data_IF_534602661452
#
_entry.id   IF_534602661452
#
_cell.length_a   1.000
_cell.length_b   1.000
_cell.length_c   1.000
_cell.angle_alpha   90.00
_cell.angle_beta   90.00
_cell.angle_gamma   90.00
#
_symmetry.space_group_name_H-M   'P 1'
#
loop_
_entity.id
_entity.type
_entity.pdbx_description
1 polymer ?
#
# COMPACT_ATOMS: atom_id res chain seq x y z
N UNK A 1 30.31 47.43 -17.53
CA UNK A 1 29.28 47.89 -17.94
C UNK A 1 27.81 46.90 -18.67
N UNK A 2 27.07 47.50 -18.61
CA UNK A 2 25.48 47.33 -19.31
C UNK A 2 25.31 46.00 -18.51
N UNK A 3 24.22 46.01 -18.11
CA UNK A 3 23.36 44.54 -17.74
C UNK A 3 22.36 44.73 -19.35
N UNK A 4 21.26 43.14 -19.44
CA UNK A 4 20.46 43.14 -20.19
C UNK A 4 19.72 41.94 -20.51
N UNK A 5 18.40 42.39 -19.51
CA UNK A 5 16.84 41.56 -19.12
C UNK A 5 16.63 40.50 -20.58
N UNK A 6 16.26 39.62 -20.93
CA UNK A 6 15.12 39.07 -21.42
C UNK A 6 15.20 37.40 -21.85
N UNK A 7 14.44 36.91 -21.81
CA UNK A 7 13.21 36.40 -21.38
C UNK A 7 12.42 35.22 -21.74
N UNK A 8 11.61 35.05 -21.04
CA UNK A 8 10.75 33.41 -21.80
C UNK A 8 10.75 33.07 -22.66
N UNK A 9 11.01 31.80 -22.79
CA UNK A 9 10.89 30.93 -23.86
C UNK A 9 10.76 29.77 -23.48
N UNK A 10 8.99 29.33 -23.05
CA UNK A 10 8.23 27.92 -23.00
C UNK A 10 7.98 27.43 -24.58
N UNK A 11 9.09 26.70 -24.91
CA UNK A 11 8.79 25.90 -26.10
C UNK A 11 8.17 24.51 -25.87
N UNK A 12 6.68 24.82 -25.96
CA UNK A 12 5.86 24.62 -26.13
C UNK A 12 6.06 23.49 -27.40
N UNK A 13 6.51 21.91 -28.04
CA UNK A 13 6.10 21.49 -28.72
C UNK A 13 5.53 20.76 -28.90
N UNK A 14 4.08 21.64 -29.08
CA UNK A 14 2.92 20.43 -29.89
C UNK A 14 3.18 20.34 -31.05
N UNK A 15 3.89 19.36 -31.83
CA UNK A 15 3.80 18.54 -33.07
C UNK A 15 2.40 17.10 -32.65
N UNK A 16 1.34 17.85 -33.70
CA UNK A 16 0.21 17.74 -33.84
C UNK A 16 0.82 16.26 -35.48
N UNK A 17 1.22 15.14 -34.88
CA UNK A 17 0.62 14.15 -35.77
C UNK A 17 -0.65 13.57 -36.10
N UNK A 18 -1.30 13.98 -37.14
CA UNK A 18 -2.60 12.74 -37.64
C UNK A 18 -2.01 11.71 -38.64
N UNK A 19 -1.65 10.49 -38.08
CA UNK A 19 -1.89 9.53 -38.76
C UNK A 19 -1.72 8.19 -37.91
N UNK A 20 -3.04 7.29 -38.14
CA UNK A 20 -3.46 5.92 -37.89
C UNK A 20 -3.11 5.77 -36.54
N UNK A 21 -3.44 5.72 -35.63
CA UNK A 21 -4.23 4.57 -34.72
C UNK A 21 -3.42 3.99 -33.48
N UNK A 22 -2.55 4.47 -33.18
CA UNK A 22 -1.78 4.33 -31.90
C UNK A 22 -2.13 4.82 -30.75
N UNK A 23 -2.96 4.23 -30.08
CA UNK A 23 -3.45 4.39 -28.44
C UNK A 23 -1.83 4.32 -28.06
N UNK A 24 -1.48 5.28 -27.73
CA UNK A 24 -0.45 5.38 -26.65
C UNK A 24 -1.27 5.20 -25.02
N UNK A 25 -1.25 3.94 -25.16
CA UNK A 25 -2.25 3.24 -23.85
C UNK A 25 -0.68 3.83 -22.95
N UNK A 26 -1.02 4.76 -22.60
CA UNK A 26 0.10 4.97 -21.04
C UNK A 26 0.49 4.49 -20.26
N UNK A 27 1.32 3.14 -20.31
CA UNK A 27 1.82 1.86 -19.83
C UNK A 27 2.35 2.54 -18.29
N UNK A 28 1.36 3.08 -18.15
CA UNK A 28 1.00 3.48 -16.20
C UNK A 28 2.50 2.62 -15.60
N UNK A 29 4.09 3.33 -15.28
CA UNK A 29 4.57 2.56 -14.54
C UNK A 29 3.61 1.42 -13.23
N UNK A 30 3.93 -0.03 -14.10
CA UNK A 30 3.75 -0.94 -13.12
C UNK A 30 4.35 -0.87 -11.33
N UNK A 31 3.49 -0.63 -10.98
CA UNK A 31 3.86 -0.91 -9.53
C UNK A 31 4.97 -1.91 -8.91
N UNK A 32 5.69 -1.56 -7.70
CA UNK A 32 6.77 -2.48 -7.28
C UNK A 32 6.18 -3.72 -6.41
N UNK A 33 6.70 -4.74 -6.94
CA UNK A 33 6.10 -6.24 -6.19
C UNK A 33 5.47 -6.22 -4.94
N UNK A 34 6.03 -5.07 -4.15
CA UNK A 34 5.61 -5.11 -2.53
C UNK A 34 4.45 -4.27 -2.40
N UNK A 35 3.69 -3.17 -3.50
CA UNK A 35 2.82 -2.13 -3.76
C UNK A 35 1.84 -3.57 -3.78
N UNK A 36 2.19 -4.18 -5.45
CA UNK A 36 1.35 -5.13 -5.53
C UNK A 36 0.61 -6.60 -4.28
N UNK A 37 1.68 -7.10 -4.03
CA UNK A 37 1.06 -7.78 -3.01
C UNK A 37 0.35 -7.49 -1.49
N UNK A 38 0.59 -6.51 -1.20
CA UNK A 38 0.22 -5.28 0.17
C UNK A 38 -1.43 -4.99 -0.75
N UNK A 39 -1.17 -3.95 -1.55
CA UNK A 39 -2.80 -3.89 -2.41
C UNK A 39 -3.52 -4.82 -2.91
N UNK A 40 -3.04 -6.05 -3.41
CA UNK A 40 -3.53 -7.33 -3.55
C UNK A 40 -4.78 -7.83 -2.53
N UNK A 41 -4.00 -7.92 -1.40
CA UNK A 41 -4.41 -8.32 -0.02
C UNK A 41 -5.31 -7.20 0.59
N UNK A 42 -5.13 -5.92 0.39
CA UNK A 42 -5.99 -4.53 0.61
C UNK A 42 -7.56 -4.88 -0.05
N UNK A 43 -6.91 -5.59 -1.57
CA UNK A 43 -8.71 -5.78 -1.67
C UNK A 43 -9.45 -7.13 -1.70
N UNK A 44 -8.21 -8.66 -1.61
CA UNK A 44 -9.43 -9.23 -1.53
C UNK A 44 -9.46 -9.76 -0.20
N UNK A 45 -9.39 -8.75 1.05
CA UNK A 45 -9.23 -9.03 2.56
C UNK A 45 -10.45 -7.98 2.06
N UNK A 46 -11.18 -7.36 1.49
CA UNK A 46 -12.05 -6.01 1.77
C UNK A 46 -13.00 -6.20 0.29
N UNK A 47 -14.35 -6.98 0.88
CA UNK A 47 -15.78 -7.08 -0.28
C UNK A 47 -15.78 -5.96 -1.13
N UNK A 48 -15.83 -6.12 -2.80
CA UNK A 48 -15.92 -4.99 -2.88
C UNK A 48 -17.15 -3.95 -2.74
N UNK A 49 -17.43 -2.69 -2.02
CA UNK A 49 -18.82 -2.30 -2.02
C UNK A 49 -18.37 -0.85 -1.64
N UNK A 50 -18.90 -0.01 -3.25
CA UNK A 50 -19.69 1.06 -2.76
C UNK A 50 -21.28 1.21 -2.73
N UNK A 51 -21.62 1.00 -2.20
CA UNK A 51 -23.11 0.79 -2.14
C UNK A 51 -23.59 2.31 -1.51
N UNK A 52 -24.42 2.89 -2.86
CA UNK A 52 -25.12 4.26 -1.96
C UNK A 52 -25.29 3.97 -0.32
N UNK A 53 -25.67 4.50 0.49
CA UNK A 53 -25.49 4.71 1.44
C UNK A 53 -27.66 4.70 2.25
N UNK A 54 -28.14 3.79 2.06
CA UNK A 54 -29.89 3.43 2.62
C UNK A 54 -29.03 4.37 3.81
N UNK A 55 -29.73 5.09 3.93
CA UNK A 55 -30.22 6.03 5.32
C UNK A 55 -29.92 5.32 6.67
N UNK A 56 -29.42 4.49 7.22
CA UNK A 56 -29.68 3.26 8.67
C UNK A 56 -28.75 3.29 9.13
N UNK A 57 -28.00 3.56 9.43
CA UNK A 57 -26.71 3.49 11.19
C UNK A 57 -25.36 3.32 10.59
N UNK A 58 -24.86 3.93 11.22
CA UNK A 58 -23.22 4.12 11.09
C UNK A 58 -22.75 2.59 11.23
N UNK A 59 -21.94 1.96 10.26
CA UNK A 59 -20.58 1.26 10.73
C UNK A 59 -20.11 1.38 9.29
N UNK A 60 -18.63 1.89 9.45
CA UNK A 60 -18.00 1.14 8.22
C UNK A 60 -17.46 -0.05 8.57
N UNK A 61 -17.58 -1.18 7.22
CA UNK A 61 -17.13 -2.42 7.37
C UNK A 61 -16.80 -2.58 8.34
N UNK A 62 -17.07 -3.53 9.08
CA UNK A 62 -15.98 -4.37 10.12
C UNK A 62 -15.42 -5.56 9.56
N UNK A 63 -14.09 -5.49 9.04
CA UNK A 63 -13.22 -5.90 9.07
C UNK A 63 -11.64 -5.65 9.06
N UNK A 64 -11.37 -5.35 10.06
CA UNK A 64 -10.03 -5.64 10.53
C UNK A 64 -9.61 -6.85 10.75
N UNK A 65 -8.69 -7.45 9.36
CA UNK A 65 -8.61 -8.66 9.34
C UNK A 65 -7.97 -9.72 10.71
N UNK A 66 -8.86 -10.20 11.92
CA UNK A 66 -8.81 -10.70 12.90
C UNK A 66 -6.64 -11.05 12.54
N UNK A 67 -6.26 -11.65 13.34
CA UNK A 67 -4.89 -12.11 13.84
C UNK A 67 -4.12 -12.77 13.07
N UNK A 68 -5.17 -13.95 12.44
CA UNK A 68 -5.03 -14.71 11.22
C UNK A 68 -4.92 -14.43 10.29
N UNK A 69 -4.71 -13.25 9.94
CA UNK A 69 -4.58 -12.94 8.51
C UNK A 69 -3.28 -12.85 8.23
N UNK A 70 -1.99 -12.58 9.10
CA UNK A 70 -0.88 -12.01 8.79
C UNK A 70 0.08 -13.53 8.99
N UNK A 71 -0.66 -15.00 9.38
CA UNK A 71 -0.43 -16.09 9.65
C UNK A 71 -1.05 -17.21 8.22
N UNK A 72 -1.91 -16.77 7.26
CA UNK A 72 -2.50 -16.85 6.10
C UNK A 72 -2.30 -16.12 4.85
N UNK A 73 -3.24 -15.78 4.32
CA UNK A 73 -3.05 -15.40 3.23
C UNK A 73 -2.74 -13.94 3.20
N UNK A 74 -2.07 -13.14 4.54
CA UNK A 74 -1.76 -12.08 4.83
C UNK A 74 -0.46 -12.11 4.66
N UNK A 75 -0.02 -13.60 4.58
CA UNK A 75 1.87 -13.77 4.63
C UNK A 75 2.95 -12.73 3.85
N UNK A 76 2.19 -12.85 2.94
CA UNK A 76 2.97 -11.82 1.73
C UNK A 76 2.80 -10.29 2.02
N UNK A 77 1.52 -9.97 2.69
CA UNK A 77 1.48 -8.26 3.28
C UNK A 77 2.15 -8.01 4.14
N UNK A 78 2.60 -9.32 5.13
CA UNK A 78 3.00 -8.84 6.21
C UNK A 78 5.06 -8.97 6.02
N UNK A 79 5.14 -9.44 5.29
CA UNK A 79 6.58 -9.80 4.76
C UNK A 79 7.27 -8.93 4.03
N UNK A 80 6.14 -7.85 3.55
CA UNK A 80 6.29 -6.70 3.24
C UNK A 80 6.60 -5.54 3.91
N UNK A 81 5.47 -5.54 5.34
CA UNK A 81 5.63 -4.68 6.09
C UNK A 81 7.15 -5.44 7.48
N UNK A 82 7.65 -6.30 7.65
CA UNK A 82 8.31 -6.70 7.70
C UNK A 82 9.72 -5.95 7.39
N UNK A 83 9.51 -6.10 6.19
CA UNK A 83 10.56 -5.04 5.06
C UNK A 83 11.01 -3.63 5.35
N UNK A 84 9.54 -3.30 5.81
CA UNK A 84 9.89 -1.34 5.44
C UNK A 84 10.46 -1.20 7.10
N UNK A 85 9.54 -1.79 8.15
CA UNK A 85 10.29 -2.57 9.57
C UNK A 85 11.43 -2.46 9.24
N UNK A 86 12.68 -2.97 8.99
CA UNK A 86 13.68 -3.36 8.64
C UNK A 86 14.63 -2.03 8.21
N UNK A 87 14.14 -1.72 7.00
CA UNK A 87 14.40 -0.56 6.22
C UNK A 87 14.92 0.80 7.20
N UNK A 88 13.59 1.28 8.13
CA UNK A 88 13.40 2.30 8.79
C UNK A 88 14.31 2.42 9.85
N UNK A 89 14.12 0.76 10.67
CA UNK A 89 14.56 0.96 12.19
C UNK A 89 16.24 0.44 12.12
N UNK A 90 16.24 0.08 10.97
CA UNK A 90 17.68 -0.66 10.43
C UNK A 90 18.27 -1.95 11.17
N UNK A 91 17.08 -2.57 11.77
CA UNK A 91 17.09 -3.91 12.68
C UNK A 91 16.90 -4.38 11.06
N UNK A 92 17.94 -6.08 11.29
CA UNK A 92 17.95 -7.13 10.59
C UNK A 92 16.47 -7.55 10.72
N UNK A 93 16.47 -8.34 9.49
CA UNK A 93 14.65 -8.91 9.99
C UNK A 93 14.74 -10.40 10.39
N UNK A 94 16.29 -11.00 10.11
CA UNK A 94 16.55 -11.64 11.50
C UNK A 94 16.00 -12.11 12.81
N UNK A 95 16.51 -10.15 13.36
CA UNK A 95 16.24 -9.92 14.65
C UNK A 95 14.76 -9.82 14.85
N UNK A 96 14.33 -9.12 13.56
CA UNK A 96 12.59 -9.03 13.55
C UNK A 96 12.03 -9.94 14.03
N UNK A 97 12.28 -11.18 13.30
CA UNK A 97 11.75 -12.83 13.53
C UNK A 97 12.03 -12.86 14.73
N UNK A 98 13.31 -13.09 15.35
CA UNK A 98 13.24 -13.27 16.64
C UNK A 98 12.11 -12.50 17.56
N UNK A 99 12.51 -11.12 17.56
CA UNK A 99 11.16 -10.13 18.61
C UNK A 99 9.78 -10.64 18.37
N UNK A 100 9.40 -10.99 17.34
CA UNK A 100 8.40 -11.15 16.93
C UNK A 100 7.71 -12.80 17.34
N UNK A 101 8.91 -13.90 17.06
CA UNK A 101 8.83 -15.07 18.25
C UNK A 101 8.63 -15.01 19.81
N UNK A 102 9.08 -13.96 20.03
CA UNK A 102 9.11 -13.15 21.73
C UNK A 102 8.08 -12.72 21.82
N UNK A 103 7.25 -12.59 21.12
CA UNK A 103 5.59 -12.02 21.03
C UNK A 103 5.10 -10.38 21.02
N UNK A 104 6.29 -9.83 20.60
CA UNK A 104 6.39 -8.11 20.18
C UNK A 104 5.60 -8.12 18.93
N UNK A 105 4.65 -7.17 18.82
CA UNK A 105 4.11 -6.62 17.62
C UNK A 105 5.39 -6.09 16.62
N UNK A 106 4.84 -5.55 15.29
CA UNK A 106 5.77 -4.84 14.30
C UNK A 106 5.80 -3.44 14.88
N UNK A 107 4.52 -2.72 15.03
CA UNK A 107 4.66 -1.43 15.79
C UNK A 107 5.44 -1.66 17.22
N UNK A 108 5.57 -2.47 17.92
CA UNK A 108 6.33 -2.67 19.38
C UNK A 108 8.07 -2.53 18.50
N UNK A 109 8.46 -3.40 17.61
CA UNK A 109 9.44 -3.36 17.17
C UNK A 109 9.84 -2.03 16.40
N UNK A 110 8.97 -1.54 15.47
CA UNK A 110 9.47 -0.14 14.76
C UNK A 110 9.27 1.24 15.93
N UNK A 111 8.47 1.05 17.09
CA UNK A 111 8.79 1.91 18.03
C UNK A 111 7.90 3.23 17.81
N UNK A 112 8.90 4.52 17.93
CA UNK A 112 8.56 5.62 16.97
C UNK A 112 8.74 5.83 15.45
N UNK A 113 9.19 4.79 14.80
CA UNK A 113 8.66 4.75 13.41
C UNK A 113 7.62 4.06 13.30
N UNK A 114 6.89 3.61 13.67
CA UNK A 114 5.26 2.85 13.19
C UNK A 114 4.71 3.81 12.69
N UNK A 115 4.28 5.41 12.62
CA UNK A 115 3.68 5.97 11.72
C UNK A 115 4.54 5.92 10.09
N UNK A 116 5.58 6.22 10.14
CA UNK A 116 6.50 6.63 9.18
C UNK A 116 6.64 5.11 8.31
N UNK A 117 6.55 3.87 9.01
CA UNK A 117 6.59 2.31 7.92
C UNK A 117 5.00 2.58 8.06
N UNK A 118 3.93 2.85 8.70
CA UNK A 118 2.27 2.86 8.26
C UNK A 118 2.50 3.72 6.77
N UNK A 119 2.66 5.00 7.01
CA UNK A 119 2.74 5.66 5.92
C UNK A 119 3.37 5.18 4.40
N UNK A 120 4.74 4.65 4.82
CA UNK A 120 4.88 3.99 3.45
C UNK A 120 4.13 2.85 3.11
N UNK A 121 3.65 1.93 3.91
CA UNK A 121 3.01 1.06 3.50
C UNK A 121 1.26 1.53 2.76
N UNK A 122 0.98 2.78 3.27
CA UNK A 122 0.25 3.57 2.67
C UNK A 122 0.40 3.88 1.07
N UNK A 123 1.74 4.15 0.77
CA UNK A 123 1.86 5.06 -0.72
C UNK A 123 2.13 4.01 -1.17
N UNK A 124 2.46 2.49 -0.79
CA UNK A 124 2.84 1.64 -1.54
C UNK A 124 1.33 1.37 -2.03
N UNK A 125 0.46 1.08 -1.53
CA UNK A 125 -0.91 0.48 -1.84
C UNK A 125 -2.11 1.34 -2.55
N UNK A 126 -1.51 2.65 -2.28
CA UNK A 126 -2.22 4.08 -2.94
C UNK A 126 -1.42 3.79 -4.68
N UNK A 127 -0.26 3.80 -5.00
CA UNK A 127 -0.08 3.15 -6.12
C UNK A 127 -0.54 2.35 -6.44
N UNK A 128 -0.55 1.05 -6.50
CA UNK A 128 -1.29 0.26 -6.91
C UNK A 128 -2.69 0.17 -6.79
N UNK A 129 -3.36 0.62 -6.58
CA UNK A 129 -4.95 0.94 -6.56
C UNK A 129 -4.79 1.85 -7.86
N UNK A 130 -4.28 2.95 -8.15
CA UNK A 130 -3.88 3.98 -8.91
C UNK A 130 -3.59 2.99 -10.37
N UNK A 131 -2.67 2.09 -9.69
CA UNK A 131 -2.42 1.23 -11.56
C UNK A 131 -3.73 0.49 -11.62
N UNK A 132 -4.25 -0.55 -10.83
CA UNK A 132 -5.29 -0.71 -10.53
C UNK A 132 -6.77 -0.32 -11.38
N UNK A 133 -6.55 0.91 -10.91
CA UNK A 133 -7.70 1.77 -11.81
C UNK A 133 -7.04 1.88 -13.53
N UNK A 134 -6.32 2.80 -13.55
CA UNK A 134 -5.51 2.88 -14.75
C UNK A 134 -5.43 1.73 -15.78
N UNK A 135 -5.77 0.44 -15.31
CA UNK A 135 -6.04 -0.79 -15.91
C UNK A 135 -7.38 -1.41 -15.34
N UNK A 136 -8.45 -0.83 -15.61
CA UNK A 136 -9.81 -1.32 -15.58
C UNK A 136 -10.16 -2.34 -14.17
N UNK A 137 -9.37 -2.46 -13.59
CA UNK A 137 -9.49 -3.61 -12.72
C UNK A 137 -10.41 -3.42 -11.11
N UNK A 138 -10.16 -2.15 -11.06
CA UNK A 138 -10.62 -0.84 -10.15
C UNK A 138 -11.56 -0.04 -10.77
N UNK A 139 -12.25 0.46 -9.96
CA UNK A 139 -13.18 2.14 -9.85
C UNK A 139 -11.98 2.93 -9.48
N UNK A 140 -12.90 4.29 -9.83
CA UNK A 140 -12.39 5.46 -8.74
C UNK A 140 -12.46 5.03 -6.95
N UNK A 141 -14.41 4.99 -7.31
CA UNK A 141 -14.56 5.01 -5.79
C UNK A 141 -14.45 3.64 -5.08
N UNK A 142 -14.12 2.77 -5.81
CA UNK A 142 -13.49 1.40 -4.90
C UNK A 142 -12.16 1.67 -4.58
N UNK A 143 -11.06 2.35 -5.36
CA UNK A 143 -9.53 2.51 -4.90
C UNK A 143 -9.88 3.65 -3.96
N UNK A 144 -10.97 4.91 -3.64
CA UNK A 144 -10.82 5.39 -2.60
C UNK A 144 -11.17 4.53 -1.53
N UNK A 145 -12.14 3.53 -1.54
CA UNK A 145 -12.90 2.92 -0.66
C UNK A 145 -11.93 2.13 -0.30
N UNK A 146 -11.18 1.38 -0.83
CA UNK A 146 -10.09 0.63 -0.83
C UNK A 146 -8.77 1.49 0.15
N UNK A 147 -8.19 2.42 -0.40
CA UNK A 147 -7.66 2.98 0.44
C UNK A 147 -8.06 3.71 1.79
N UNK A 148 -9.45 3.45 2.02
CA UNK A 148 -10.08 3.66 3.50
C UNK A 148 -9.62 2.71 4.77
N UNK A 149 -10.03 1.62 4.04
CA UNK A 149 -9.73 0.28 4.15
C UNK A 149 -8.28 -0.05 4.82
N UNK A 150 -7.59 0.06 4.04
CA UNK A 150 -6.10 -0.12 3.27
C UNK A 150 -5.39 0.37 5.42
N UNK A 151 -5.99 1.45 5.46
CA UNK A 151 -5.12 1.65 6.81
C UNK A 151 -5.17 0.90 8.19
N UNK A 152 -6.92 0.36 8.45
CA UNK A 152 -6.83 0.01 8.83
C UNK A 152 -6.54 -1.61 9.03
N UNK A 153 -6.21 -2.30 7.98
CA UNK A 153 -5.34 -3.43 7.70
C UNK A 153 -4.53 -3.40 8.01
N UNK A 154 -3.48 -2.34 7.69
CA UNK A 154 -1.96 -2.06 7.96
C UNK A 154 -1.82 -1.93 9.72
N UNK A 155 -2.74 -0.90 10.21
CA UNK A 155 -2.35 -0.81 11.69
C UNK A 155 -3.20 -2.38 12.39
N UNK A 156 -3.60 -3.21 11.95
CA UNK A 156 -3.80 -4.31 12.57
C UNK A 156 -3.28 -5.07 12.05
N UNK A 157 -2.42 -5.10 10.87
CA UNK A 157 -1.35 -6.09 10.37
C UNK A 157 -0.28 -5.54 11.45
N UNK A 158 0.43 -4.28 11.45
CA UNK A 158 1.51 -3.59 12.51
C UNK A 158 1.33 -4.32 14.07
N UNK A 159 -0.32 -4.75 14.52
CA UNK A 159 -0.22 -4.87 16.04
C UNK A 159 -0.79 -6.74 16.08
N UNK A 160 -0.74 -7.16 15.38
CA UNK A 160 -0.71 -8.57 15.06
C UNK A 160 0.38 -9.32 15.68
N UNK A 161 -0.07 -10.20 16.52
CA UNK A 161 1.05 -11.07 17.37
C UNK A 161 0.77 -12.33 16.42
N UNK A 162 2.15 -12.67 15.50
CA UNK A 162 2.14 -13.51 14.84
C UNK A 162 3.17 -15.19 15.32
N UNK A 163 3.47 -14.64 16.57
CA UNK A 163 4.17 -15.64 17.54
C UNK A 163 3.67 -17.21 17.34
N UNK A 164 2.66 -16.91 17.34
CA UNK A 164 1.87 -19.03 17.60
C UNK A 164 1.73 -19.18 15.76
N UNK A 165 2.59 -18.44 14.58
CA UNK A 165 2.61 -18.66 13.26
C UNK A 165 3.87 -18.13 12.71
N UNK A 166 4.92 -18.19 13.54
CA UNK A 166 6.79 -18.64 13.08
C UNK A 166 6.59 -19.85 13.40
N UNK A 167 6.59 -21.01 12.47
CA UNK A 167 7.33 -22.31 12.58
C UNK A 167 8.56 -22.75 13.32
N UNK A 168 8.74 -23.12 15.01
CA UNK A 168 9.36 -23.72 15.70
C UNK A 168 10.78 -24.47 14.92
N UNK A 169 11.53 -23.89 14.42
CA UNK A 169 12.78 -24.54 13.71
C UNK A 169 13.71 -24.72 14.60
N UNK A 170 13.91 -25.96 15.20
CA UNK A 170 14.46 -26.80 16.21
C UNK A 170 15.35 -27.09 15.47
#
# INVERSE_FOLDING_TARGET
MLRSLAAAGATLAVLALAACGHRVVATTPAPSQDGATLGAYVMDATPASPAPPDQGGGQPPAAAPAQGSACGKGQDAYKVLVFLVSSDTRTSVQTIVADLRAGQSLAQIAGGRTDQVEQQADQLVEAWLQFAVANGKATSDQAAWYRTVANGIIGSLMTANVSSCIPNVG
#
